data_IF_137635912207
#
_entry.id   IF_137635912207
#
_cell.length_a   1.000
_cell.length_b   1.000
_cell.length_c   1.000
_cell.angle_alpha   90.00
_cell.angle_beta   90.00
_cell.angle_gamma   90.00
#
_symmetry.space_group_name_H-M   'P 1'
#
loop_
_entity.id
_entity.type
_entity.pdbx_description
1 polymer ?
#
# COMPACT_ATOMS: atom_id res chain seq x y z
N UNK A 1 55.82 -26.30 -27.35
CA UNK A 1 56.24 -26.92 -28.06
C UNK A 1 54.66 -27.82 -28.91
N UNK A 2 54.44 -27.76 -30.35
CA UNK A 2 53.90 -27.81 -30.89
C UNK A 2 52.30 -27.55 -31.32
N UNK A 3 51.37 -26.84 -31.89
CA UNK A 3 51.18 -26.71 -33.01
C UNK A 3 50.25 -27.95 -33.96
N UNK A 4 49.13 -27.33 -34.18
CA UNK A 4 48.49 -27.54 -35.60
C UNK A 4 47.09 -27.06 -35.50
N UNK A 5 46.78 -26.03 -36.72
CA UNK A 5 46.44 -26.17 -37.87
C UNK A 5 45.05 -27.02 -38.24
N UNK A 6 44.26 -26.34 -37.88
CA UNK A 6 43.59 -25.65 -39.46
C UNK A 6 42.19 -26.46 -40.00
N UNK A 7 41.00 -25.36 -40.46
CA UNK A 7 40.86 -25.93 -41.56
C UNK A 7 39.81 -24.86 -42.05
N UNK A 8 39.74 -23.75 -42.90
CA UNK A 8 38.76 -23.39 -43.56
C UNK A 8 37.65 -24.75 -44.05
N UNK A 9 35.97 -24.11 -44.23
CA UNK A 9 34.92 -23.99 -45.68
C UNK A 9 34.13 -23.66 -45.08
N UNK A 10 33.67 -22.18 -45.38
CA UNK A 10 33.15 -22.01 -46.62
C UNK A 10 31.51 -21.81 -46.95
N UNK A 11 31.54 -21.15 -47.18
CA UNK A 11 30.11 -20.73 -47.75
C UNK A 11 28.96 -21.24 -47.86
N UNK A 12 27.61 -21.07 -47.68
CA UNK A 12 26.35 -21.11 -48.51
C UNK A 12 25.72 -20.28 -47.85
N UNK A 13 25.13 -19.31 -48.73
CA UNK A 13 23.88 -18.02 -48.63
C UNK A 13 22.68 -18.42 -49.16
N UNK A 14 22.14 -18.66 -48.11
CA UNK A 14 20.84 -19.06 -48.75
C UNK A 14 19.55 -17.85 -48.29
N UNK A 15 19.42 -16.99 -49.07
CA UNK A 15 18.33 -16.57 -48.59
C UNK A 15 16.79 -16.42 -48.41
N UNK A 16 15.62 -16.91 -47.34
CA UNK A 16 14.40 -16.74 -47.49
C UNK A 16 13.62 -15.10 -47.13
N UNK A 17 13.88 -14.24 -47.53
CA UNK A 17 12.46 -13.21 -47.82
C UNK A 17 11.57 -13.55 -47.71
N UNK A 18 11.11 -13.85 -46.06
CA UNK A 18 9.37 -14.05 -45.35
C UNK A 18 8.51 -12.41 -45.00
N UNK A 19 8.13 -12.01 -46.57
CA UNK A 19 7.28 -11.29 -46.41
C UNK A 19 6.66 -10.63 -44.91
N UNK A 20 6.55 -9.07 -44.62
CA UNK A 20 5.48 -8.63 -43.91
C UNK A 20 4.43 -8.83 -44.15
N UNK A 21 3.38 -9.33 -44.01
CA UNK A 21 2.12 -9.39 -43.97
C UNK A 21 1.82 -8.02 -43.20
N UNK A 22 1.53 -6.91 -44.04
CA UNK A 22 0.83 -5.94 -43.04
C UNK A 22 -0.59 -6.32 -42.83
N UNK A 23 -1.59 -7.22 -42.55
CA UNK A 23 -2.70 -6.53 -42.69
C UNK A 23 -3.43 -5.22 -42.60
N UNK A 24 -3.56 -4.72 -43.77
CA UNK A 24 -4.05 -3.23 -44.09
C UNK A 24 -5.55 -3.23 -43.02
N UNK A 25 -5.93 -2.68 -42.53
CA UNK A 25 -7.32 -2.62 -41.56
C UNK A 25 -7.75 -2.08 -42.66
N UNK A 26 -9.14 -2.80 -42.71
CA UNK A 26 -10.44 -1.98 -44.09
C UNK A 26 -10.06 -0.41 -43.41
N UNK A 27 -10.22 0.93 -44.20
CA UNK A 27 -10.36 1.92 -43.69
C UNK A 27 -12.07 2.03 -44.01
N UNK A 28 -12.98 2.47 -42.49
CA UNK A 28 -14.06 2.72 -42.32
C UNK A 28 -14.23 3.54 -41.26
N UNK A 29 -14.78 4.63 -41.10
CA UNK A 29 -15.43 5.24 -39.70
C UNK A 29 -16.33 4.43 -39.02
N UNK A 30 -15.43 3.98 -37.89
CA UNK A 30 -16.33 2.95 -36.89
C UNK A 30 -17.36 3.85 -36.48
N UNK A 31 -18.79 3.42 -35.96
CA UNK A 31 -19.98 4.81 -35.39
C UNK A 31 -19.19 5.23 -33.98
N UNK A 32 -18.07 4.84 -33.47
CA UNK A 32 -17.66 5.24 -32.25
C UNK A 32 -16.26 6.52 -32.12
N UNK A 33 -16.10 7.10 -33.67
CA UNK A 33 -15.29 7.87 -33.74
C UNK A 33 -16.04 9.28 -33.88
N UNK A 34 -17.09 9.04 -34.21
CA UNK A 34 -18.15 10.90 -34.48
C UNK A 34 -18.76 11.59 -32.82
N UNK A 35 -18.54 10.51 -31.73
CA UNK A 35 -19.04 10.74 -30.89
C UNK A 35 -17.98 11.12 -30.05
N UNK A 36 -16.67 11.73 -29.64
CA UNK A 36 -15.87 11.64 -28.54
C UNK A 36 -14.47 11.96 -28.96
N UNK A 37 -14.05 13.16 -28.49
CA UNK A 37 -12.75 13.87 -28.37
C UNK A 37 -12.14 12.98 -27.60
N UNK A 38 -11.41 11.89 -27.81
CA UNK A 38 -11.31 11.26 -27.28
C UNK A 38 -9.31 11.65 -27.57
N UNK A 39 -8.72 12.38 -26.64
CA UNK A 39 -6.99 12.52 -26.33
C UNK A 39 -6.86 11.34 -25.79
N UNK A 40 -5.16 11.46 -25.80
CA UNK A 40 -4.85 9.89 -25.25
C UNK A 40 -5.40 9.96 -23.37
N UNK A 41 -6.05 8.38 -23.64
CA UNK A 41 -6.15 8.77 -22.37
C UNK A 41 -5.43 7.96 -21.80
N UNK A 42 -4.11 8.12 -20.97
CA UNK A 42 -3.28 7.80 -20.19
C UNK A 42 -4.03 6.58 -19.62
N UNK A 43 -3.82 5.25 -19.73
CA UNK A 43 -3.97 4.14 -19.37
C UNK A 43 -3.78 4.36 -17.88
N UNK A 44 -4.90 4.89 -16.69
CA UNK A 44 -4.66 4.77 -15.97
C UNK A 44 -4.44 3.32 -15.33
N UNK A 45 -3.26 3.10 -15.36
CA UNK A 45 -2.49 1.25 -14.93
C UNK A 45 -3.58 1.58 -13.22
N UNK A 46 -4.94 0.71 -13.10
CA UNK A 46 -5.59 0.66 -11.84
C UNK A 46 -4.62 -0.63 -11.40
N UNK A 47 -3.41 -0.42 -10.90
CA UNK A 47 -2.78 -1.74 -10.18
C UNK A 47 -3.97 -1.78 -9.23
N UNK A 48 -4.59 -3.09 -8.55
CA UNK A 48 -5.40 -3.16 -7.54
C UNK A 48 -4.79 -2.25 -6.38
N UNK A 49 -4.82 -1.13 -6.30
CA UNK A 49 -5.07 -0.25 -4.90
C UNK A 49 -5.68 -1.34 -3.56
N UNK A 50 -4.60 -1.27 -2.57
CA UNK A 50 -5.33 -1.52 -1.32
C UNK A 50 -6.36 -0.45 -1.08
N UNK A 51 -8.01 -0.91 -0.81
CA UNK A 51 -8.93 -0.49 -0.49
C UNK A 51 -9.06 0.70 -0.18
N UNK A 52 -8.21 1.58 0.70
CA UNK A 52 -7.67 2.67 1.80
C UNK A 52 -6.67 3.35 1.16
N UNK A 53 -6.14 4.65 1.92
CA UNK A 53 -5.17 5.36 1.46
C UNK A 53 -3.74 4.63 2.03
N UNK A 54 -3.14 4.25 0.95
CA UNK A 54 -1.66 3.60 0.99
C UNK A 54 -0.82 4.32 2.13
N UNK A 55 -1.44 5.85 2.16
CA UNK A 55 0.21 6.39 2.99
C UNK A 55 -0.76 6.67 4.59
N UNK A 56 -1.70 6.35 4.74
CA UNK A 56 -2.15 6.50 5.87
C UNK A 56 -2.26 4.79 6.59
N UNK A 57 -2.34 3.94 5.55
CA UNK A 57 -2.15 2.44 6.08
C UNK A 57 -0.77 2.38 6.05
N UNK A 58 0.62 2.87 5.57
CA UNK A 58 2.13 2.29 6.11
C UNK A 58 2.30 3.82 6.84
N UNK A 59 1.56 4.60 7.34
CA UNK A 59 1.94 5.49 8.09
C UNK A 59 1.39 5.11 9.94
N UNK A 60 0.20 4.52 9.83
CA UNK A 60 -0.37 3.43 10.55
C UNK A 60 0.39 2.17 11.38
N UNK A 61 0.61 1.76 10.15
CA UNK A 61 2.11 0.31 10.57
C UNK A 61 3.11 1.08 11.18
N UNK A 62 3.75 1.92 10.46
CA UNK A 62 4.97 2.68 11.36
C UNK A 62 5.11 3.19 12.78
N UNK A 63 3.84 3.95 12.55
CA UNK A 63 3.77 4.72 13.91
C UNK A 63 3.08 4.18 15.02
N UNK A 64 1.90 2.80 14.97
CA UNK A 64 2.55 2.02 15.91
C UNK A 64 3.16 0.59 15.58
N UNK A 65 4.53 0.83 15.29
CA UNK A 65 5.32 -0.52 15.29
C UNK A 65 5.67 -0.99 16.84
N UNK A 66 5.35 -0.44 17.79
CA UNK A 66 5.69 -0.56 19.19
C UNK A 66 4.94 -1.73 19.76
N UNK A 67 3.38 -1.73 18.77
CA UNK A 67 2.74 -2.57 19.17
C UNK A 67 2.57 -3.93 18.64
N UNK A 68 2.21 -5.07 19.54
CA UNK A 68 2.27 -6.45 18.42
C UNK A 68 0.72 -6.22 17.51
N UNK A 69 1.35 -6.49 16.35
CA UNK A 69 -0.09 -6.59 14.82
C UNK A 69 -0.38 -7.63 15.49
N UNK A 70 -2.06 -8.03 15.37
CA UNK A 70 -3.41 -8.99 16.05
C UNK A 70 -3.49 -9.03 14.85
N UNK A 71 -4.29 -8.47 13.80
CA UNK A 71 -4.75 -8.39 12.48
C UNK A 71 -4.68 -6.89 11.54
N UNK A 72 -4.40 -7.37 10.17
CA UNK A 72 -4.27 -6.16 9.06
C UNK A 72 -5.21 -6.70 7.95
N UNK A 73 -6.62 -5.66 7.74
CA UNK A 73 -7.21 -5.97 6.67
C UNK A 73 -7.11 -5.01 5.58
N UNK A 74 -6.28 -4.95 4.55
CA UNK A 74 -6.38 -3.39 3.55
C UNK A 74 -7.31 -3.23 3.00
N UNK A 75 -8.16 -4.17 2.79
CA UNK A 75 -9.44 -3.91 1.59
C UNK A 75 -10.83 -3.80 3.04
N UNK A 76 -10.78 -3.72 3.94
CA UNK A 76 -11.63 -3.29 4.92
C UNK A 76 -10.82 -1.79 5.48
N UNK A 77 -9.90 -1.63 5.57
CA UNK A 77 -9.33 -0.67 6.17
C UNK A 77 -9.01 -0.52 7.51
N UNK A 78 -8.96 -1.89 8.05
CA UNK A 78 -8.88 -2.05 9.43
C UNK A 78 -7.60 -2.61 9.98
N UNK A 79 -6.91 -1.78 10.67
CA UNK A 79 -5.61 -2.77 11.66
C UNK A 79 -6.15 -3.12 13.24
N UNK A 80 -5.67 -3.80 13.73
CA UNK A 80 -6.04 -4.50 14.76
C UNK A 80 -4.59 -5.02 15.48
N UNK A 81 -4.50 -4.02 16.66
CA UNK A 81 -3.27 -4.59 18.05
C UNK A 81 -3.60 -4.82 18.91
N UNK A 82 -2.54 -5.95 19.27
CA UNK A 82 -3.19 -6.59 20.63
C UNK A 82 -2.47 -5.76 21.80
N UNK A 83 -2.98 -6.33 22.95
CA UNK A 83 -2.38 -5.86 24.11
C UNK A 83 -0.83 -5.60 24.33
N UNK A 84 -0.70 -4.28 24.87
CA UNK A 84 0.34 -4.26 24.97
C UNK A 84 0.81 -3.26 26.09
N UNK A 85 1.81 -3.23 27.00
CA UNK A 85 2.29 -2.80 28.32
C UNK A 85 3.32 -2.18 28.27
N UNK A 86 3.53 -1.35 28.38
CA UNK A 86 4.69 -0.63 28.70
C UNK A 86 5.72 -1.08 29.96
N UNK A 87 6.74 -1.30 29.64
CA UNK A 87 8.05 -1.34 30.67
C UNK A 87 8.19 -0.81 31.50
N UNK A 88 7.70 0.83 31.82
CA UNK A 88 7.60 1.53 32.78
C UNK A 88 6.29 1.07 33.47
N UNK A 89 4.87 1.52 32.72
CA UNK A 89 3.79 0.47 33.61
C UNK A 89 3.52 -0.31 33.57
N UNK A 90 3.84 -1.29 33.83
CA UNK A 90 3.45 -3.00 33.45
C UNK A 90 2.28 -3.70 34.19
N UNK A 91 1.51 -2.23 34.87
CA UNK A 91 -0.28 -2.51 35.47
C UNK A 91 -0.83 -2.06 34.83
N UNK A 92 -0.41 -1.34 33.63
CA UNK A 92 -1.51 -1.04 32.79
C UNK A 92 -1.45 -1.54 31.11
N UNK A 93 -2.14 -1.80 30.44
CA UNK A 93 -2.24 -2.51 29.18
C UNK A 93 -3.22 -1.70 28.33
N UNK A 94 -2.68 -1.30 26.99
CA UNK A 94 -3.40 -0.78 26.00
C UNK A 94 -4.00 -1.53 24.57
N UNK A 95 -4.75 -1.70 24.09
CA UNK A 95 -5.26 -2.57 23.11
C UNK A 95 -5.63 -0.91 21.81
N UNK A 96 -5.53 -1.36 20.34
CA UNK A 96 -5.57 -0.24 19.54
C UNK A 96 -6.56 -0.94 18.43
N UNK A 97 -7.56 -0.32 17.90
CA UNK A 97 -7.79 -0.27 16.59
C UNK A 97 -7.65 0.61 15.56
N UNK A 98 -7.49 0.76 14.59
CA UNK A 98 -7.33 1.76 13.67
C UNK A 98 -8.17 1.62 12.02
N UNK A 99 -8.89 2.17 12.06
CA UNK A 99 -9.92 2.25 11.09
C UNK A 99 -9.44 3.30 10.10
N UNK A 100 -8.92 3.17 8.48
CA UNK A 100 -8.88 3.80 7.59
C UNK A 100 -9.91 3.69 6.45
N UNK A 101 -10.94 5.06 6.47
CA UNK A 101 -12.19 5.51 6.19
C UNK A 101 -11.96 5.39 4.64
N UNK A 102 -11.45 6.23 3.94
CA UNK A 102 -11.29 6.90 2.93
C UNK A 102 -9.63 6.41 1.95
N UNK A 103 -10.04 6.64 0.43
CA UNK A 103 -8.62 5.79 -0.58
C UNK A 103 -7.77 7.52 -0.63
N UNK A 104 -8.37 8.51 0.15
CA UNK A 104 -7.99 10.33 -0.07
C UNK A 104 -7.30 10.54 1.34
N UNK A 105 -6.09 11.12 1.45
CA UNK A 105 -5.52 11.93 2.59
C UNK A 105 -6.26 12.67 3.08
N UNK A 106 -7.15 12.06 3.66
CA UNK A 106 -7.59 13.66 4.87
C UNK A 106 -7.77 13.43 6.38
N UNK A 107 -7.99 14.01 7.09
CA UNK A 107 -7.92 13.97 8.50
C UNK A 107 -9.34 12.98 9.22
N UNK A 108 -10.54 13.10 8.62
CA UNK A 108 -11.67 12.45 8.80
C UNK A 108 -11.70 11.35 8.38
N UNK A 109 -10.19 10.68 7.11
CA UNK A 109 -10.58 9.09 6.73
C UNK A 109 -10.14 8.32 7.95
N UNK A 110 -9.56 8.87 8.80
CA UNK A 110 -8.63 8.14 10.26
C UNK A 110 -9.61 7.98 11.29
N UNK A 111 -9.86 7.06 11.71
CA UNK A 111 -10.17 6.87 13.41
C UNK A 111 -9.14 5.74 14.05
N UNK A 112 -9.22 6.34 15.07
CA UNK A 112 -8.06 4.99 16.11
C UNK A 112 -9.61 5.04 17.60
N UNK A 113 -9.59 4.16 17.78
CA UNK A 113 -10.04 3.24 19.10
C UNK A 113 -8.82 2.76 19.98
N UNK A 114 -8.74 3.17 20.89
CA UNK A 114 -7.96 2.66 22.49
C UNK A 114 -8.63 2.03 23.92
N UNK A 115 -8.05 0.86 23.91
CA UNK A 115 -9.02 0.01 24.79
C UNK A 115 -7.72 0.22 26.27
N UNK A 116 -8.41 0.35 27.29
CA UNK A 116 -6.94 0.29 28.54
C UNK A 116 -7.57 -0.27 29.17
N UNK A 117 -6.67 -1.06 30.32
CA UNK A 117 -7.06 -1.80 31.27
C UNK A 117 -6.09 -1.86 32.35
N UNK A 118 -6.09 -2.01 33.63
CA UNK A 118 -5.32 -1.75 34.44
C UNK A 118 -5.70 -3.07 35.54
N UNK A 119 -4.73 -3.65 36.11
CA UNK A 119 -4.61 -4.49 36.90
C UNK A 119 -4.53 -4.20 38.60
N UNK A 120 -5.47 -4.76 39.27
CA UNK A 120 -6.41 -4.44 40.53
C UNK A 120 -5.76 -4.77 41.90
N UNK A 121 -5.88 -4.96 42.60
CA UNK A 121 -5.08 -5.33 43.97
C UNK A 121 -5.28 -6.49 44.04
N UNK A 122 -6.03 -7.45 42.82
CA UNK A 122 -6.15 -8.91 43.35
C UNK A 122 -5.71 -9.09 42.63
N UNK A 123 -5.02 -8.52 40.91
CA UNK A 123 -3.90 -9.16 39.93
C UNK A 123 -4.53 -9.13 38.96
N UNK A 124 -6.40 -9.24 39.04
CA UNK A 124 -7.20 -8.71 37.51
C UNK A 124 -6.92 -7.63 36.36
N UNK A 125 -7.06 -7.84 35.52
CA UNK A 125 -7.44 -6.73 34.08
C UNK A 125 -8.61 -6.39 34.70
N UNK A 126 -8.91 -4.96 34.84
CA UNK A 126 -10.13 -4.40 34.99
C UNK A 126 -10.30 -3.29 34.30
N UNK A 127 -11.49 -3.15 32.87
CA UNK A 127 -11.03 -1.83 32.03
C UNK A 127 -11.03 -0.50 32.53
N UNK A 128 -10.40 0.16 32.42
CA UNK A 128 -10.20 1.71 32.91
C UNK A 128 -10.12 2.65 31.55
N UNK A 129 -10.72 3.90 31.77
CA UNK A 129 -10.59 5.04 31.12
C UNK A 129 -9.42 5.14 30.19
N UNK A 130 -9.81 5.59 28.65
CA UNK A 130 -8.43 5.83 28.00
C UNK A 130 -8.57 7.73 28.70
N UNK A 131 -7.58 8.71 28.46
CA UNK A 131 -7.18 9.81 28.06
C UNK A 131 -8.29 10.19 27.11
N UNK A 132 -9.13 11.49 26.91
CA UNK A 132 -9.74 11.71 25.87
C UNK A 132 -9.14 12.29 24.52
N UNK A 133 -7.43 12.92 25.27
CA UNK A 133 -6.62 12.91 24.24
C UNK A 133 -5.91 12.01 23.62
N UNK A 134 -5.62 10.97 23.82
CA UNK A 134 -5.05 9.82 23.03
C UNK A 134 -5.74 9.62 22.15
N UNK A 135 -6.34 8.93 22.03
CA UNK A 135 -6.52 8.82 20.33
C UNK A 135 -6.71 10.18 19.79
N UNK A 136 -6.98 11.39 19.71
CA UNK A 136 -6.09 12.44 18.71
C UNK A 136 -5.54 12.44 18.32
N UNK A 137 -4.29 12.60 19.58
CA UNK A 137 -3.04 12.97 19.36
C UNK A 137 -2.39 11.38 18.63
N UNK A 138 -2.91 10.27 18.48
CA UNK A 138 -2.42 9.06 17.85
C UNK A 138 -2.91 9.32 16.10
N UNK A 139 -4.00 9.87 16.28
CA UNK A 139 -4.51 10.17 14.85
C UNK A 139 -3.73 11.05 14.10
N UNK A 140 -3.43 12.19 15.15
CA UNK A 140 -2.72 13.21 14.63
C UNK A 140 -0.92 12.64 14.03
N UNK A 141 -0.86 12.36 15.03
CA UNK A 141 0.61 11.61 14.90
C UNK A 141 0.63 10.74 13.32
N UNK A 142 -0.51 9.37 13.24
CA UNK A 142 -0.46 8.74 11.68
C UNK A 142 -0.72 9.83 10.54
N UNK A 143 -1.73 11.35 10.99
CA UNK A 143 -1.74 11.64 10.21
C UNK A 143 -0.24 12.54 9.43
N UNK A 144 0.42 12.93 10.41
CA UNK A 144 1.59 13.77 10.63
C UNK A 144 2.45 12.79 9.26
N UNK A 145 2.73 11.67 9.47
CA UNK A 145 3.35 10.67 8.95
C UNK A 145 3.06 10.18 8.01
N UNK A 146 1.77 10.09 7.33
CA UNK A 146 1.32 9.99 6.28
C UNK A 146 1.30 11.18 5.24
N UNK A 147 1.34 12.60 5.49
CA UNK A 147 1.66 13.40 4.92
C UNK A 147 3.13 13.91 4.44
N UNK A 148 4.17 13.38 5.25
CA UNK A 148 5.56 13.38 5.01
C UNK A 148 5.48 11.94 4.28
N UNK A 149 4.93 11.18 4.23
CA UNK A 149 5.44 9.82 3.32
C UNK A 149 4.42 10.49 2.13
N UNK A 150 3.62 11.40 1.29
CA UNK A 150 2.61 11.10 0.58
C UNK A 150 4.13 12.33 -0.23
N UNK A 151 4.53 13.50 0.56
CA UNK A 151 5.85 14.29 -0.17
C UNK A 151 6.72 13.78 -0.55
N UNK A 152 7.48 12.73 0.30
CA UNK A 152 8.37 12.32 -0.45
C UNK A 152 8.44 11.35 -1.31
N UNK A 153 7.10 11.02 -1.98
CA UNK A 153 6.58 10.31 -3.10
C UNK A 153 6.16 10.91 -3.94
N UNK A 154 6.31 12.69 -4.10
CA UNK A 154 5.79 13.50 -4.92
C UNK A 154 6.76 14.33 -5.65
N UNK A 155 8.13 13.75 -5.43
CA UNK A 155 8.97 14.18 -6.29
C UNK A 155 9.85 13.54 -7.55
#
# INVERSE_FOLDING_TARGET
MVLVRGATFALIASGLILGACSAERPFGPTVGDVFGGGGPTKATSTRPGIGVNAFLWRATLDTMAFMPLANADPWGGVIIYDWYSDPATPNERFKATVFILDTRLRADALNVTVTKEVRDETGQWAGARVAAQTETDLENAILTKARQLNLQNAG
#
